data_IF_600275670059
#
_entry.id   IF_600275670059
#
_cell.length_a   1.000
_cell.length_b   1.000
_cell.length_c   1.000
_cell.angle_alpha   90.00
_cell.angle_beta   90.00
_cell.angle_gamma   90.00
#
_symmetry.space_group_name_H-M   'P 1'
#
loop_
_entity.id
_entity.type
_entity.pdbx_description
1 polymer ?
#
# COMPACT_ATOMS: atom_id res chain seq x y z
N UNK A 1 -38.07 16.33 -14.40
CA UNK A 1 -36.47 17.40 -15.18
C UNK A 1 -35.53 17.46 -14.19
N UNK A 2 -35.40 17.88 -12.80
CA UNK A 2 -34.50 18.10 -11.79
C UNK A 2 -33.61 16.52 -11.53
N UNK A 3 -34.60 15.67 -11.21
CA UNK A 3 -33.92 14.29 -10.88
C UNK A 3 -32.80 13.95 -11.79
N UNK A 4 -33.14 13.91 -13.50
CA UNK A 4 -33.10 13.66 -14.50
C UNK A 4 -31.71 14.23 -14.52
N UNK A 5 -31.35 15.50 -14.36
CA UNK A 5 -30.22 16.94 -14.42
C UNK A 5 -29.29 15.70 -13.75
N UNK A 6 -29.85 15.78 -12.63
CA UNK A 6 -28.89 15.80 -11.21
C UNK A 6 -28.16 14.12 -11.90
N UNK A 7 -28.89 13.44 -12.13
CA UNK A 7 -28.23 11.68 -12.76
C UNK A 7 -27.27 12.03 -13.88
N UNK A 8 -27.62 12.66 -14.60
CA UNK A 8 -27.12 12.97 -16.03
C UNK A 8 -25.51 14.06 -15.10
N UNK A 9 -25.84 14.84 -14.15
CA UNK A 9 -24.52 15.53 -13.91
C UNK A 9 -23.40 14.39 -13.02
N UNK A 10 -24.12 13.58 -12.30
CA UNK A 10 -23.19 12.77 -11.69
C UNK A 10 -22.35 11.67 -12.50
N UNK A 11 -23.21 11.40 -13.53
CA UNK A 11 -22.66 10.52 -14.92
C UNK A 11 -21.75 11.06 -15.98
N UNK A 12 -21.48 12.80 -15.89
CA UNK A 12 -20.72 13.42 -16.92
C UNK A 12 -19.86 13.47 -15.87
N UNK A 13 -19.99 13.75 -14.74
CA UNK A 13 -18.81 14.09 -13.99
C UNK A 13 -18.05 12.85 -13.48
N UNK A 14 -18.65 11.54 -13.06
CA UNK A 14 -17.83 10.67 -13.02
C UNK A 14 -16.90 10.12 -14.00
N UNK A 15 -17.37 10.88 -15.22
CA UNK A 15 -16.56 10.33 -16.41
C UNK A 15 -15.34 10.88 -16.79
N UNK A 16 -15.51 11.96 -16.56
CA UNK A 16 -14.11 13.21 -16.53
C UNK A 16 -13.46 12.74 -15.49
N UNK A 17 -13.76 12.43 -14.12
CA UNK A 17 -13.08 11.95 -13.05
C UNK A 17 -12.29 10.77 -13.08
N UNK A 18 -13.27 9.43 -13.71
CA UNK A 18 -12.54 8.19 -14.51
C UNK A 18 -11.48 8.43 -15.28
N UNK A 19 -11.52 9.10 -16.33
CA UNK A 19 -10.48 9.44 -17.43
C UNK A 19 -9.31 10.27 -16.83
N UNK A 20 -9.63 11.33 -16.13
CA UNK A 20 -8.58 11.90 -15.12
C UNK A 20 -7.58 10.85 -14.15
N UNK A 21 -8.21 9.97 -13.36
CA UNK A 21 -7.87 8.84 -12.83
C UNK A 21 -7.07 7.92 -13.58
N UNK A 22 -7.44 7.41 -14.62
CA UNK A 22 -7.13 6.30 -15.63
C UNK A 22 -5.71 7.19 -15.91
N UNK A 23 -5.71 8.09 -16.71
CA UNK A 23 -4.46 8.88 -16.70
C UNK A 23 -3.43 8.76 -16.18
N UNK A 24 -3.38 9.18 -14.59
CA UNK A 24 -2.19 8.95 -13.37
C UNK A 24 -2.03 7.39 -13.34
N UNK A 25 -3.17 6.67 -13.54
CA UNK A 25 -2.96 5.44 -13.28
C UNK A 25 -1.82 4.55 -14.42
N UNK A 26 -2.42 5.05 -15.78
CA UNK A 26 -1.82 4.38 -16.89
C UNK A 26 0.02 5.05 -17.03
N UNK A 27 0.32 6.42 -16.80
CA UNK A 27 1.41 6.62 -16.75
C UNK A 27 2.44 6.44 -15.68
N UNK A 28 1.54 6.12 -14.53
CA UNK A 28 2.28 5.21 -12.98
C UNK A 28 2.87 4.25 -13.14
N UNK A 29 2.13 3.34 -14.15
CA UNK A 29 2.43 2.03 -14.59
C UNK A 29 3.36 1.70 -15.69
N UNK A 30 2.96 2.77 -16.38
CA UNK A 30 4.28 2.88 -17.88
C UNK A 30 5.67 3.07 -17.31
N UNK A 31 6.13 4.38 -16.52
CA UNK A 31 6.78 4.47 -15.76
C UNK A 31 7.38 3.91 -14.67
N UNK A 32 6.67 2.39 -14.37
CA UNK A 32 7.53 1.40 -13.51
C UNK A 32 7.04 1.46 -11.80
N UNK A 33 5.74 3.11 -11.70
CA UNK A 33 5.87 3.39 -10.36
C UNK A 33 5.00 2.40 -9.81
N UNK A 34 5.01 2.29 -8.45
CA UNK A 34 4.22 0.92 -8.05
C UNK A 34 3.05 2.24 -7.60
N UNK A 35 1.38 1.38 -7.84
CA UNK A 35 0.25 2.10 -7.54
C UNK A 35 -0.34 0.85 -6.82
N UNK A 36 -1.16 1.36 -5.29
CA UNK A 36 -1.68 0.05 -4.52
C UNK A 36 -3.01 0.28 -4.62
N UNK A 37 -3.84 1.74 -5.25
CA UNK A 37 -5.27 1.51 -5.21
C UNK A 37 -5.55 2.10 -6.47
N UNK A 38 -6.57 2.11 -7.42
CA UNK A 38 -7.24 2.51 -8.28
C UNK A 38 -8.73 2.66 -7.93
N UNK A 39 -9.09 4.28 -6.95
CA UNK A 39 -10.75 4.19 -6.54
C UNK A 39 -10.93 5.27 -7.33
N UNK A 40 -12.81 4.30 -7.98
CA UNK A 40 -13.81 5.54 -8.46
C UNK A 40 -14.27 5.88 -6.65
N UNK A 41 -14.61 7.32 -7.03
CA UNK A 41 -15.61 7.29 -5.79
C UNK A 41 -14.80 7.77 -4.49
N UNK A 42 -15.63 8.08 -3.25
CA UNK A 42 -14.38 8.09 -2.08
C UNK A 42 -15.75 7.42 -0.56
N UNK A 43 -15.24 7.93 0.03
CA UNK A 43 -15.78 7.10 1.90
C UNK A 43 -15.66 5.31 1.63
N UNK A 44 -16.41 4.78 2.24
CA UNK A 44 -16.18 3.41 2.07
C UNK A 44 -16.19 2.41 1.02
N UNK A 45 -15.55 1.33 1.06
CA UNK A 45 -15.97 0.54 0.03
C UNK A 45 -16.93 -0.31 -0.09
N UNK A 46 -17.28 0.12 -1.16
CA UNK A 46 -18.93 -0.92 -1.74
C UNK A 46 -18.07 -2.21 -2.82
N UNK A 47 -17.26 -1.93 -3.58
CA UNK A 47 -16.72 -3.72 -4.01
C UNK A 47 -15.37 -2.99 -4.53
N UNK A 48 -14.38 -4.11 -3.99
CA UNK A 48 -13.12 -3.90 -4.40
C UNK A 48 -12.70 -5.49 -4.96
N UNK A 49 -11.74 -5.16 -6.50
CA UNK A 49 -11.09 -6.47 -6.69
C UNK A 49 -9.98 -5.93 -7.01
N UNK A 50 -9.20 -6.89 -6.09
CA UNK A 50 -7.34 -7.21 -6.24
C UNK A 50 -7.13 -7.61 -7.54
N UNK A 51 -6.00 -7.09 -8.58
CA UNK A 51 -5.48 -7.80 -9.70
C UNK A 51 -4.27 -7.16 -9.90
N UNK A 52 -3.14 -8.00 -9.91
CA UNK A 52 -1.46 -7.67 -10.60
C UNK A 52 -1.32 -6.77 -9.34
N UNK A 53 -1.29 -6.77 -7.98
CA UNK A 53 -1.19 -6.19 -6.75
C UNK A 53 -2.14 -4.72 -6.55
N UNK A 54 -2.97 -4.26 -7.18
CA UNK A 54 -3.50 -3.26 -7.07
C UNK A 54 -5.09 -3.55 -6.92
N UNK A 55 -4.98 -2.56 -5.79
CA UNK A 55 -6.70 -2.79 -5.57
C UNK A 55 -7.75 -1.77 -6.58
N UNK A 56 -8.53 -2.32 -7.08
CA UNK A 56 -9.28 -1.67 -7.94
C UNK A 56 -10.83 -1.47 -6.68
N UNK A 57 -11.08 -0.76 -6.28
CA UNK A 57 -12.22 0.08 -5.82
C UNK A 57 -13.06 0.95 -6.27
N UNK A 58 -14.37 0.53 -6.19
CA UNK A 58 -15.53 1.79 -5.92
C UNK A 58 -16.38 1.59 -4.93
N UNK A 59 -16.32 3.15 -4.15
CA UNK A 59 -16.75 3.43 -3.28
C UNK A 59 -18.25 4.09 -2.88
N UNK A 60 -18.87 4.13 -1.90
CA UNK A 60 -20.22 4.33 -1.90
C UNK A 60 -20.15 6.37 -2.25
N UNK A 61 -19.47 6.83 -2.07
CA UNK A 61 -19.96 8.55 -2.66
C UNK A 61 -19.07 9.01 -4.19
N UNK A 62 -20.04 8.86 -5.14
CA UNK A 62 -19.43 9.01 -6.52
C UNK A 62 -18.88 10.07 -6.77
N UNK A 63 -18.61 10.42 -5.72
CA UNK A 63 -17.86 12.51 -6.05
C UNK A 63 -16.32 11.84 -5.69
N UNK A 64 -15.73 12.10 -6.69
CA UNK A 64 -13.74 12.21 -6.56
C UNK A 64 -13.60 10.45 -7.38
N UNK A 65 -12.18 10.30 -7.10
CA UNK A 65 -11.86 9.32 -7.36
C UNK A 65 -10.21 9.51 -6.82
N UNK A 66 -9.47 8.24 -6.71
CA UNK A 66 -8.27 8.70 -6.79
C UNK A 66 -6.78 7.51 -7.07
N UNK A 67 -5.71 8.03 -7.53
CA UNK A 67 -5.05 6.38 -7.31
C UNK A 67 -3.86 6.49 -6.84
N UNK A 68 -3.56 5.45 -5.49
CA UNK A 68 -2.65 5.57 -4.70
C UNK A 68 -1.60 4.98 -5.38
N UNK A 69 -0.51 6.09 -5.26
CA UNK A 69 0.98 5.95 -6.16
C UNK A 69 1.76 5.78 -4.83
N UNK A 70 3.01 4.53 -4.62
CA UNK A 70 3.81 4.99 -4.22
C UNK A 70 4.92 6.15 -4.20
N UNK A 71 5.15 6.70 -2.80
CA UNK A 71 5.77 7.91 -3.17
C UNK A 71 4.93 9.52 -2.83
N UNK A 72 3.09 9.30 -3.17
CA UNK A 72 3.05 10.35 -3.09
C UNK A 72 2.64 10.88 -1.73
N UNK A 73 3.13 10.00 -0.30
CA UNK A 73 2.88 10.27 0.82
C UNK A 73 3.87 10.13 1.29
N UNK A 74 4.34 11.13 2.45
CA UNK A 74 5.38 11.10 3.24
C UNK A 74 5.66 10.24 4.16
N UNK A 75 4.58 9.36 4.56
CA UNK A 75 4.05 8.09 5.59
C UNK A 75 3.96 6.87 4.81
N UNK A 76 4.74 6.86 3.25
CA UNK A 76 4.83 5.37 2.81
C UNK A 76 4.88 4.05 3.53
N UNK A 77 5.55 4.23 4.82
CA UNK A 77 5.77 2.76 5.93
C UNK A 77 5.13 3.15 6.40
N UNK A 78 4.01 1.76 6.58
CA UNK A 78 2.46 1.33 7.14
C UNK A 78 3.17 1.46 8.67
N UNK A 79 4.54 1.24 9.07
CA UNK A 79 5.23 1.14 10.33
C UNK A 79 5.88 2.35 11.24
N UNK A 80 5.72 2.59 12.61
CA UNK A 80 6.55 3.34 12.99
C UNK A 80 7.20 2.79 14.16
N UNK A 81 8.09 3.49 14.51
CA UNK A 81 9.22 3.33 15.54
C UNK A 81 8.54 2.91 16.97
N UNK A 82 8.27 1.78 17.71
CA UNK A 82 7.74 1.36 18.88
C UNK A 82 6.10 0.44 18.06
N UNK A 83 5.86 0.58 17.46
CA UNK A 83 4.77 -0.43 16.33
C UNK A 83 5.32 -2.07 17.09
N UNK A 84 4.17 -2.85 17.33
CA UNK A 84 4.02 -4.12 17.66
C UNK A 84 4.33 -4.79 16.59
N UNK A 85 5.10 -5.74 15.50
CA UNK A 85 4.93 -6.47 14.47
C UNK A 85 5.25 -7.37 14.14
N UNK A 86 4.64 -8.32 13.09
CA UNK A 86 5.18 -9.32 13.12
C UNK A 86 5.51 -10.06 11.63
N UNK A 87 7.08 -10.69 11.64
CA UNK A 87 7.35 -10.63 10.19
C UNK A 87 7.83 -12.29 10.02
N UNK A 88 7.33 -12.23 8.64
CA UNK A 88 7.18 -13.56 7.63
C UNK A 88 8.79 -13.64 7.13
N UNK A 89 9.81 -14.47 7.28
CA UNK A 89 11.10 -14.76 6.56
C UNK A 89 10.87 -16.14 5.52
N UNK A 90 11.36 -15.38 4.49
CA UNK A 90 11.85 -16.76 3.19
C UNK A 90 13.16 -17.34 3.89
N UNK A 91 13.10 -18.87 3.14
CA UNK A 91 14.16 -19.93 3.46
C UNK A 91 16.05 -19.33 3.50
N UNK A 92 16.15 -18.25 2.76
CA UNK A 92 17.21 -17.00 3.15
C UNK A 92 17.00 -15.87 4.17
N UNK A 93 16.07 -16.07 5.01
CA UNK A 93 16.15 -15.13 6.36
C UNK A 93 15.57 -13.72 5.75
N UNK A 94 15.61 -13.36 4.27
CA UNK A 94 15.16 -12.11 4.27
C UNK A 94 12.98 -12.12 4.78
N UNK A 95 12.94 -10.50 5.00
CA UNK A 95 11.45 -10.46 5.13
C UNK A 95 10.83 -10.46 4.04
N UNK A 96 9.20 -11.36 3.87
CA UNK A 96 8.35 -11.29 2.67
C UNK A 96 7.14 -10.67 3.61
N UNK A 97 7.02 -11.15 4.31
CA UNK A 97 5.51 -10.29 5.07
C UNK A 97 6.10 -9.47 6.23
N UNK A 98 5.09 -8.57 6.23
CA UNK A 98 5.05 -7.78 7.84
C UNK A 98 3.74 -7.24 8.19
N UNK A 99 3.55 -8.29 9.20
CA UNK A 99 1.97 -8.19 9.98
C UNK A 99 2.10 -7.20 11.05
N UNK A 100 0.71 -6.05 10.26
CA UNK A 100 0.74 -5.09 11.05
C UNK A 100 -0.44 -5.14 12.65
N UNK A 101 -0.97 -6.38 12.37
CA UNK A 101 -2.05 -6.81 13.68
C UNK A 101 -1.23 -8.05 14.27
N UNK A 102 -0.51 -8.29 15.37
CA UNK A 102 0.57 -8.66 16.26
C UNK A 102 -0.74 -10.01 16.60
N UNK A 103 -2.19 -10.24 16.19
CA UNK A 103 -3.02 -11.58 16.34
C UNK A 103 -2.85 -12.35 15.39
N UNK A 104 -2.07 -12.02 14.23
CA UNK A 104 -1.46 -13.58 13.41
C UNK A 104 -0.69 -14.03 13.58
N UNK A 105 -0.91 -15.88 13.58
CA UNK A 105 0.81 -16.54 13.78
C UNK A 105 1.80 -16.28 12.98
N UNK A 106 2.49 -15.56 13.56
CA UNK A 106 3.44 -14.96 12.61
C UNK A 106 4.77 -15.73 13.28
N UNK A 107 6.08 -16.19 12.32
CA UNK A 107 7.62 -16.65 12.43
C UNK A 107 8.16 -15.61 14.02
N UNK A 108 7.80 -14.55 13.85
CA UNK A 108 8.81 -13.88 14.73
C UNK A 108 7.92 -12.26 15.05
N UNK A 109 7.79 -11.62 16.26
CA UNK A 109 7.04 -10.82 16.88
C UNK A 109 7.86 -9.75 17.49
N UNK A 110 8.16 -8.74 17.29
CA UNK A 110 9.05 -7.62 18.14
C UNK A 110 8.85 -6.51 17.82
N UNK A 111 9.26 -5.42 18.28
CA UNK A 111 8.58 -3.85 18.37
C UNK A 111 10.11 -3.45 17.42
N UNK A 112 8.95 -2.33 16.27
CA UNK A 112 10.41 -1.68 15.76
C UNK A 112 11.09 -0.69 16.39
N UNK A 113 12.49 -1.13 16.34
CA UNK A 113 13.83 0.30 17.22
C UNK A 113 14.35 0.64 15.69
N UNK A 114 14.17 0.50 14.92
CA UNK A 114 13.98 1.36 13.42
C UNK A 114 14.07 0.60 12.18
N UNK A 115 14.00 1.14 11.20
CA UNK A 115 13.49 0.69 9.69
C UNK A 115 14.41 1.28 8.77
N UNK A 116 14.37 0.57 7.36
CA UNK A 116 14.41 1.39 5.75
C UNK A 116 14.07 0.28 5.28
N UNK A 117 12.55 0.71 4.44
CA UNK A 117 11.89 0.22 3.13
C UNK A 117 11.72 0.61 2.35
N UNK A 118 12.65 2.07 2.30
CA UNK A 118 12.66 3.10 1.07
C UNK A 118 14.47 3.12 0.31
N UNK A 119 14.82 2.20 0.91
CA UNK A 119 16.82 2.27 0.45
C UNK A 119 17.14 2.74 -0.39
N UNK A 120 17.26 4.09 -0.07
CA UNK A 120 17.73 5.54 -0.48
C UNK A 120 18.83 4.88 -1.43
N UNK A 121 19.39 5.88 -2.36
CA UNK A 121 19.99 4.95 -3.50
C UNK A 121 20.49 3.87 -3.61
N UNK A 122 19.76 3.40 -3.95
CA UNK A 122 19.63 1.42 -4.04
C UNK A 122 20.30 0.68 -2.56
N UNK A 123 20.27 1.03 -1.28
CA UNK A 123 20.80 0.89 -0.28
C UNK A 123 19.56 -0.41 -0.07
N UNK A 124 20.06 -1.56 0.63
CA UNK A 124 19.72 -2.57 1.25
C UNK A 124 18.64 -2.57 2.48
N UNK A 125 17.04 -2.99 1.89
CA UNK A 125 16.46 -2.39 2.98
C UNK A 125 16.14 -3.70 4.46
N UNK A 126 16.09 -2.77 5.50
CA UNK A 126 16.06 -3.83 6.54
C UNK A 126 14.84 -3.61 7.71
N UNK A 127 14.86 -4.30 8.78
CA UNK A 127 13.60 -3.83 9.98
C UNK A 127 14.55 -4.45 11.27
N UNK A 128 14.81 -3.62 11.87
CA UNK A 128 15.04 -3.70 13.64
C UNK A 128 14.15 -3.97 14.43
N UNK A 129 14.63 -5.49 14.76
CA UNK A 129 13.52 -5.76 15.82
C UNK A 129 13.57 -5.79 17.41
N UNK A 130 13.32 -5.34 18.15
CA UNK A 130 14.03 -6.09 19.73
C UNK A 130 12.83 -7.00 20.23
N UNK A 131 13.54 -7.83 20.38
CA UNK A 131 12.60 -9.64 20.84
C UNK A 131 13.01 -9.48 22.00
N UNK A 132 12.22 -9.44 23.12
CA UNK A 132 12.37 -9.39 24.45
C UNK A 132 13.36 -8.32 25.24
N UNK A 133 14.87 -8.76 24.54
CA UNK A 133 16.47 -8.03 25.74
C UNK A 133 17.31 -8.43 24.30
N UNK A 134 17.07 -8.93 23.69
CA UNK A 134 18.00 -7.96 21.93
C UNK A 134 17.04 -7.96 20.51
N UNK A 135 18.01 -7.49 19.88
CA UNK A 135 17.81 -6.76 19.18
C UNK A 135 18.80 -7.43 17.95
N UNK A 136 17.10 -7.73 17.06
CA UNK A 136 17.96 -8.61 15.82
C UNK A 136 17.76 -7.63 14.39
N UNK A 137 18.60 -7.47 13.29
CA UNK A 137 18.31 -7.01 12.32
C UNK A 137 17.79 -7.63 11.08
N UNK A 138 16.87 -7.28 10.41
CA UNK A 138 16.12 -8.65 9.78
C UNK A 138 16.40 -7.98 7.77
N UNK A 139 17.03 -8.35 6.69
CA UNK A 139 17.14 -7.70 6.14
C UNK A 139 15.32 -8.29 5.23
N UNK A 140 15.24 -6.98 4.52
CA UNK A 140 14.14 -7.03 3.77
C UNK A 140 13.82 -7.33 2.40
N UNK A 141 13.09 -7.78 1.90
CA UNK A 141 13.14 -8.31 0.49
C UNK A 141 12.19 -7.03 -0.35
N UNK A 142 12.82 -6.47 -1.46
CA UNK A 142 11.99 -5.07 -2.04
C UNK A 142 10.69 -5.64 -2.76
N UNK A 143 10.14 -6.66 -2.31
CA UNK A 143 8.50 -7.12 -3.09
C UNK A 143 7.93 -7.76 -2.37
N UNK A 144 8.77 -7.43 -0.65
CA UNK A 144 7.63 -7.58 0.34
C UNK A 144 6.12 -7.19 0.36
N UNK A 145 5.48 -7.66 1.44
CA UNK A 145 4.09 -6.63 1.87
C UNK A 145 4.02 -6.62 3.44
N UNK A 146 3.19 -5.14 3.35
CA UNK A 146 1.90 -5.25 4.52
C UNK A 146 1.01 -5.99 4.89
N UNK A 147 0.49 -6.68 5.30
CA UNK A 147 -0.63 -7.39 5.81
C UNK A 147 -1.12 -7.17 6.65
N UNK A 148 -2.44 -6.58 5.99
CA UNK A 148 -3.20 -6.05 7.01
C UNK A 148 -4.31 -6.25 7.24
N UNK A 149 -4.55 -7.92 6.56
CA UNK A 149 -5.84 -8.69 7.06
C UNK A 149 -5.71 -9.79 6.17
N UNK A 150 -6.62 -10.70 6.58
CA UNK A 150 -6.38 -12.04 5.84
C UNK A 150 -6.39 -12.02 4.02
N UNK A 151 -7.17 -10.68 3.68
CA UNK A 151 -7.47 -10.71 2.42
C UNK A 151 -6.96 -9.55 1.82
N UNK A 152 -6.26 -8.91 2.94
CA UNK A 152 -5.69 -7.49 2.50
C UNK A 152 -4.34 -7.27 2.56
N UNK A 153 -3.82 -6.65 1.63
CA UNK A 153 -1.89 -6.59 2.01
C UNK A 153 -1.71 -5.47 0.93
N UNK A 154 -0.46 -4.66 1.00
CA UNK A 154 -0.22 -3.51 0.31
C UNK A 154 1.68 -4.10 0.17
N UNK A 155 2.52 -4.01 -1.14
CA UNK A 155 3.49 -4.32 -1.21
C UNK A 155 4.35 -2.80 -0.26
N UNK A 156 5.25 -2.99 0.12
CA UNK A 156 6.35 -2.28 0.30
C UNK A 156 6.79 -0.67 -0.82
N UNK A 157 7.22 0.19 -0.82
CA UNK A 157 7.66 1.48 -1.40
C UNK A 157 9.19 1.48 -1.31
N UNK A 158 9.68 0.69 -2.28
CA UNK A 158 11.07 1.14 -2.27
C UNK A 158 11.40 2.25 -3.57
N UNK A 159 12.72 2.92 -3.47
CA UNK A 159 13.12 4.08 -4.10
C UNK A 159 12.79 3.73 -5.27
N UNK A 160 12.82 2.69 -6.43
CA UNK A 160 12.83 2.52 -7.74
C UNK A 160 11.92 2.34 -8.08
N UNK A 161 10.45 2.30 -7.67
CA UNK A 161 9.12 1.64 -7.59
C UNK A 161 8.43 2.99 -7.11
N UNK A 162 8.90 4.04 -6.38
CA UNK A 162 8.29 5.59 -6.07
C UNK A 162 8.35 6.40 -7.18
N UNK A 163 7.27 7.38 -6.82
CA UNK A 163 6.78 8.57 -7.58
C UNK A 163 8.54 9.83 -6.98
N UNK A 164 9.21 9.65 -5.78
CA UNK A 164 9.58 10.36 -5.77
C UNK A 164 11.26 10.68 -6.16
#
# INVERSE_FOLDING_TARGET
MLIINILLFVIVLGLIIFIHELGHYYYARRAGILVHEFSLGMGPLVYGKRKDDILYAIRAIPIGGYVSMAGESISDALIKKGDQIGIELDEKGHVTKIFLDSNQQTNILGEVQSFDLYGKAQADLFIELKEENQTHIYPVNRNAAYILSKDKYMLITPEEKSFE
#
